data_IF_024327337960
#
_entry.id   IF_024327337960
#
_cell.length_a   1.000
_cell.length_b   1.000
_cell.length_c   1.000
_cell.angle_alpha   90.00
_cell.angle_beta   90.00
_cell.angle_gamma   90.00
#
_symmetry.space_group_name_H-M   'P 1'
#
loop_
_entity.id
_entity.type
_entity.pdbx_description
1 polymer ?
#
# COMPACT_ATOMS: atom_id res chain seq x y z
N UNK A 1 -3.16 -21.30 8.03
CA UNK A 1 -4.27 -20.86 9.04
C UNK A 1 -4.58 -19.16 9.79
N UNK A 2 -3.96 -19.12 10.67
CA UNK A 2 -4.44 -17.89 12.06
C UNK A 2 -3.73 -17.44 11.31
N UNK A 3 -2.78 -17.62 10.92
CA UNK A 3 -1.31 -16.76 10.44
C UNK A 3 -1.98 -15.62 9.08
N UNK A 4 -3.14 -15.95 8.76
CA UNK A 4 -3.34 -15.04 7.64
C UNK A 4 -4.40 -14.07 8.44
N UNK A 5 -4.50 -14.17 9.07
CA UNK A 5 -5.35 -12.91 10.26
C UNK A 5 -4.30 -11.68 10.31
N UNK A 6 -3.50 -11.92 10.11
CA UNK A 6 -1.74 -10.62 10.67
C UNK A 6 -1.32 -10.82 9.38
N UNK A 7 -2.45 -9.21 8.79
CA UNK A 7 -2.22 -8.52 7.19
C UNK A 7 -0.89 -7.67 7.89
N UNK A 8 -0.43 -7.02 6.68
CA UNK A 8 0.68 -6.22 6.90
C UNK A 8 -0.08 -5.13 7.35
N UNK A 9 -1.26 -4.57 6.35
CA UNK A 9 -2.35 -3.60 6.30
C UNK A 9 -2.31 -3.54 7.97
N UNK A 10 -2.97 -4.11 8.56
CA UNK A 10 -3.08 -4.24 10.13
C UNK A 10 -1.83 -3.37 11.14
N UNK A 11 -0.98 -4.17 10.49
CA UNK A 11 0.22 -2.58 11.27
C UNK A 11 0.72 -1.50 10.89
N UNK A 12 0.40 -1.27 9.60
CA UNK A 12 0.94 -0.25 9.17
C UNK A 12 -0.02 1.11 9.31
N UNK A 13 -1.75 0.38 9.48
CA UNK A 13 -2.64 1.58 9.62
C UNK A 13 -3.57 1.10 10.80
N UNK A 14 -3.37 0.20 11.32
CA UNK A 14 -4.11 -0.12 12.63
C UNK A 14 -5.32 -0.81 12.43
N UNK A 15 -5.68 -1.58 13.16
CA UNK A 15 -6.51 -2.51 12.68
C UNK A 15 -8.03 -1.79 12.85
N UNK A 16 -8.58 -1.71 13.96
CA UNK A 16 -9.48 -0.67 14.53
C UNK A 16 -9.53 0.80 13.36
N UNK A 17 -8.82 1.10 13.19
CA UNK A 17 -9.43 1.71 11.60
C UNK A 17 -9.57 1.47 10.55
N UNK A 18 -9.09 0.39 9.94
CA UNK A 18 -9.62 -0.26 9.24
C UNK A 18 -10.83 -1.17 9.05
N UNK A 19 -11.11 -1.58 10.51
CA UNK A 19 -12.30 -2.33 10.50
C UNK A 19 -13.58 -1.45 10.55
N UNK A 20 -13.29 -0.30 11.04
CA UNK A 20 -14.30 0.87 11.37
C UNK A 20 -14.38 1.34 9.86
N UNK A 21 -13.73 1.58 9.06
CA UNK A 21 -13.57 1.94 7.81
C UNK A 21 -13.68 3.45 7.75
N UNK A 22 -12.96 4.22 8.46
CA UNK A 22 -12.08 5.65 8.71
C UNK A 22 -12.09 6.27 7.28
N UNK A 23 -13.11 7.21 7.33
CA UNK A 23 -12.99 8.08 6.16
C UNK A 23 -11.93 8.59 5.59
N UNK A 24 -11.18 9.19 7.03
CA UNK A 24 -10.03 9.79 6.96
C UNK A 24 -8.73 9.12 6.30
N UNK A 25 -8.84 8.00 7.02
CA UNK A 25 -7.71 6.77 6.48
C UNK A 25 -7.92 6.49 4.89
N UNK A 26 -9.19 5.72 4.73
CA UNK A 26 -9.58 5.61 3.36
C UNK A 26 -8.88 6.75 2.25
N UNK A 27 -9.10 7.93 2.42
CA UNK A 27 -8.84 9.33 1.93
C UNK A 27 -7.76 9.25 1.39
N UNK A 28 -6.71 8.95 2.79
CA UNK A 28 -5.10 8.32 2.93
C UNK A 28 -4.65 7.63 2.02
N UNK A 29 -5.39 6.53 1.99
CA UNK A 29 -4.89 5.48 1.43
C UNK A 29 -5.05 5.94 -0.61
N UNK A 30 -6.43 6.15 -0.88
CA UNK A 30 -6.73 6.92 -2.29
C UNK A 30 -5.31 7.45 -2.71
N UNK A 31 -5.10 8.71 -1.59
CA UNK A 31 -3.68 9.33 -2.39
C UNK A 31 -2.83 8.76 -2.50
N UNK A 32 -2.35 8.05 -1.01
CA UNK A 32 -0.96 7.28 -1.08
C UNK A 32 -0.70 6.61 -2.26
N UNK A 33 -1.68 5.75 -2.60
CA UNK A 33 -2.39 4.78 -3.70
C UNK A 33 -1.69 5.38 -4.96
N UNK A 34 -1.66 6.93 -5.25
CA UNK A 34 -1.99 7.51 -6.26
C UNK A 34 -0.33 8.47 -6.77
N UNK A 35 0.29 8.28 -5.42
CA UNK A 35 1.27 9.24 -5.27
C UNK A 35 2.44 7.83 -5.71
N UNK A 36 2.13 6.78 -4.94
CA UNK A 36 2.91 5.50 -5.28
C UNK A 36 3.14 5.07 -6.56
N UNK A 37 1.89 5.03 -7.09
CA UNK A 37 1.66 5.07 -8.85
C UNK A 37 2.23 5.49 -9.47
N UNK A 38 2.29 6.72 -9.43
CA UNK A 38 2.80 7.94 -10.41
C UNK A 38 4.68 8.03 -10.17
N UNK A 39 4.84 7.53 -8.85
CA UNK A 39 6.74 7.12 -8.92
C UNK A 39 6.65 5.98 -9.55
N UNK A 40 5.88 4.83 -9.33
CA UNK A 40 6.54 3.91 -10.28
C UNK A 40 6.73 3.73 -11.38
N UNK A 41 5.27 4.38 -12.35
CA UNK A 41 5.72 4.99 -13.39
C UNK A 41 6.97 5.84 -13.69
N UNK A 42 6.87 6.40 -13.42
CA UNK A 42 8.45 7.60 -13.91
C UNK A 42 9.74 6.70 -13.66
N UNK A 43 9.63 5.66 -12.26
CA UNK A 43 10.73 4.67 -12.29
C UNK A 43 11.06 3.72 -13.26
N UNK A 44 9.77 3.48 -13.92
CA UNK A 44 9.97 2.22 -15.08
C UNK A 44 10.56 3.02 -16.27
N UNK A 45 10.42 4.04 -16.40
CA UNK A 45 11.57 3.98 -17.74
C UNK A 45 13.26 4.06 -17.12
N UNK A 46 13.58 3.74 -16.40
CA UNK A 46 15.22 3.80 -15.84
C UNK A 46 15.26 1.95 -15.13
N UNK A 47 16.16 1.58 -15.54
CA UNK A 47 16.66 0.10 -15.77
C UNK A 47 18.22 -0.04 -14.42
N UNK A 48 18.26 0.74 -13.75
CA UNK A 48 19.51 0.51 -12.94
C UNK A 48 18.93 -0.51 -11.78
N UNK A 49 20.33 -0.91 -11.03
CA UNK A 49 20.13 -2.17 -9.81
C UNK A 49 18.90 -1.17 -8.64
N UNK A 50 19.47 0.02 -8.78
CA UNK A 50 18.63 0.87 -7.63
C UNK A 50 17.62 1.10 -7.84
N UNK A 51 17.22 1.62 -8.90
CA UNK A 51 15.62 1.56 -9.45
C UNK A 51 14.85 0.37 -9.40
N UNK A 52 15.80 -0.78 -9.48
CA UNK A 52 14.78 -1.74 -9.23
C UNK A 52 14.54 -1.61 -8.30
N UNK A 53 15.47 -1.80 -7.24
CA UNK A 53 15.34 -1.99 -5.53
C UNK A 53 14.26 -1.39 -5.23
N UNK A 54 14.12 0.44 -5.61
CA UNK A 54 12.95 0.99 -5.14
C UNK A 54 11.66 0.95 -6.01
N UNK A 55 11.94 0.15 -7.27
CA UNK A 55 10.48 -0.59 -7.43
C UNK A 55 9.75 -1.41 -7.06
N UNK A 56 10.80 -2.08 -6.61
CA UNK A 56 10.25 -3.25 -5.36
C UNK A 56 9.66 -2.82 -4.14
N UNK A 57 10.43 -1.76 -3.78
CA UNK A 57 10.02 -1.12 -2.31
C UNK A 57 8.19 -0.72 -2.13
N UNK A 58 8.68 0.21 -3.82
CA UNK A 58 7.03 0.85 -3.52
C UNK A 58 6.14 -0.59 -4.18
N UNK A 59 5.86 -0.99 -5.37
CA UNK A 59 5.46 -2.13 -5.00
C UNK A 59 4.84 -3.52 -4.34
N UNK A 60 5.91 -3.21 -2.91
CA UNK A 60 5.64 -3.65 -1.83
C UNK A 60 4.39 -2.78 -1.02
N UNK A 61 4.38 -1.65 -0.87
CA UNK A 61 3.83 -0.66 -0.35
C UNK A 61 2.69 -0.63 -1.37
N UNK A 62 2.83 -0.53 -2.40
CA UNK A 62 1.36 -0.43 -2.57
C UNK A 62 0.72 -1.73 -2.44
N UNK A 63 1.03 -3.19 -2.84
CA UNK A 63 0.08 -3.71 -2.08
C UNK A 63 -0.78 -4.01 -0.98
N UNK A 64 0.16 -3.54 0.37
CA UNK A 64 -0.16 -2.85 1.29
C UNK A 64 -1.61 -1.91 1.58
N UNK A 65 -1.10 -1.31 0.40
CA UNK A 65 -2.31 -0.02 0.05
C UNK A 65 -3.69 -0.79 0.03
N UNK A 66 -3.56 -1.35 -1.29
CA UNK A 66 -4.37 -1.79 -2.00
C UNK A 66 -5.31 -3.07 -1.09
N UNK A 67 -4.38 -4.05 -0.03
CA UNK A 67 -5.22 -4.68 0.86
C UNK A 67 -6.15 -3.99 1.92
N UNK A 68 -5.19 -2.76 2.36
CA UNK A 68 -5.88 -2.03 3.31
C UNK A 68 -7.35 -1.54 2.91
N UNK A 69 -7.26 -1.10 1.53
CA UNK A 69 -8.67 -0.53 0.87
C UNK A 69 -9.47 -1.88 0.60
N UNK A 70 -9.00 -2.80 -0.10
CA UNK A 70 -9.81 -3.88 0.01
C UNK A 70 -10.84 -4.11 1.42
N UNK A 71 -10.08 -4.11 2.44
CA UNK A 71 -10.51 -4.29 3.79
C UNK A 71 -11.70 -3.60 3.84
N UNK A 72 -11.30 -2.41 3.57
CA UNK A 72 -12.14 -1.25 3.61
C UNK A 72 -13.44 -1.35 2.95
N UNK A 73 -13.59 -1.49 1.99
CA UNK A 73 -14.59 -2.03 1.31
C UNK A 73 -16.19 -2.69 1.50
#
# INVERSE_FOLDING_TARGET
GEMRLVRACYYEYGRDLIEKRDPALFRYLDREKRIVSSILEGLSQAQTENVRKRQAALAERLAVIEEARYEMQ
#
